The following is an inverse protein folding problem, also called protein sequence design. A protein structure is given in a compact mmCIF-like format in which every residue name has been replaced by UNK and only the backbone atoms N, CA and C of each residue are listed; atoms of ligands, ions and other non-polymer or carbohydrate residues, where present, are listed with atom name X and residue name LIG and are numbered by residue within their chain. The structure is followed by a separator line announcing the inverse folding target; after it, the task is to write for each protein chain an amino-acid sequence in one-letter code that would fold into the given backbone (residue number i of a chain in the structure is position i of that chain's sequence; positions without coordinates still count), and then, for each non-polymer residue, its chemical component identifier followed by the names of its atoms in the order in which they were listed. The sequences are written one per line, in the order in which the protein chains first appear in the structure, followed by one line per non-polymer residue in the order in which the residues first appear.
data_IF_557031818819
#
_entry.id   IF_557031818819
#
_cell.length_a   1.000
_cell.length_b   1.000
_cell.length_c   1.000
_cell.angle_alpha   90.00
_cell.angle_beta   90.00
_cell.angle_gamma   90.00
#
_symmetry.space_group_name_H-M   'P 1'
#
loop_
_entity.id
_entity.type
_entity.pdbx_description
1 polymer ?
#
# COMPACT_ATOMS: atom_id res chain seq x y z
N UNK A 1 10.87 -8.10 -9.37
CA UNK A 1 9.89 -7.46 -9.08
C UNK A 1 9.50 -8.02 -7.53
N UNK A 2 9.57 -7.47 -6.68
CA UNK A 2 9.10 -7.69 -5.29
C UNK A 2 7.49 -6.91 -4.89
N UNK A 3 7.13 -7.51 -3.84
CA UNK A 3 6.27 -6.13 -2.71
C UNK A 3 6.83 -5.31 -2.88
N UNK A 4 7.74 -4.93 -2.04
CA UNK A 4 8.33 -3.63 -2.10
C UNK A 4 8.24 -2.30 -3.58
N UNK A 5 8.62 -3.65 -4.80
CA UNK A 5 9.16 -2.57 -5.92
C UNK A 5 7.39 -2.14 -6.56
N UNK A 6 6.71 -3.53 -6.38
CA UNK A 6 5.19 -3.07 -6.59
C UNK A 6 4.26 -2.17 -6.09
N UNK A 7 4.65 -1.72 -4.52
CA UNK A 7 4.27 -1.07 -3.40
C UNK A 7 4.02 0.30 -4.17
N UNK A 8 5.81 0.43 -4.42
CA UNK A 8 6.70 1.94 -4.58
C UNK A 8 5.72 3.32 -4.92
N UNK A 9 5.00 2.58 -6.31
CA UNK A 9 4.15 4.10 -7.14
C UNK A 9 3.45 4.27 -6.09
N UNK A 10 2.56 3.87 -4.74
CA UNK A 10 1.75 4.21 -4.41
C UNK A 10 2.35 4.77 -3.20
N UNK A 11 2.95 3.94 -2.07
CA UNK A 11 3.51 4.01 -1.02
C UNK A 11 4.93 5.33 -0.98
N UNK A 12 4.75 5.34 -2.02
CA UNK A 12 5.85 6.63 -2.11
C UNK A 12 5.37 8.24 -1.86
N UNK A 13 3.94 8.45 -1.94
CA UNK A 13 3.15 9.03 -1.79
C UNK A 13 3.10 8.92 0.03
N UNK A 14 2.97 10.43 0.49
CA UNK A 14 2.91 10.72 2.18
C UNK A 14 0.85 10.99 1.97
N UNK A 15 -0.01 10.62 0.96
CA UNK A 15 -0.92 10.83 1.28
C UNK A 15 -1.66 9.21 0.44
N UNK A 16 -0.90 8.39 0.70
CA UNK A 16 -1.34 6.72 0.04
C UNK A 16 -2.62 6.49 0.82
N UNK A 17 -3.46 7.10 1.94
CA UNK A 17 -4.49 6.81 2.70
C UNK A 17 -5.88 7.33 1.90
N UNK A 18 -5.10 8.05 0.96
CA UNK A 18 -6.25 9.04 0.29
C UNK A 18 -7.18 8.79 -0.38
N UNK A 19 -8.78 8.98 -0.27
CA UNK A 19 -9.60 8.70 -1.37
C UNK A 19 -9.64 9.33 -2.76
N UNK A 20 -8.33 10.61 -2.89
CA UNK A 20 -8.27 11.55 -4.04
C UNK A 20 -7.92 11.20 -5.33
N UNK A 21 -8.13 10.86 -6.22
CA UNK A 21 -8.23 10.44 -7.77
C UNK A 21 -6.97 10.21 -8.05
N UNK A 22 -6.11 11.45 -7.70
CA UNK A 22 -4.46 10.88 -7.95
C UNK A 22 -3.93 9.57 -7.37
N UNK A 23 -4.14 9.61 -5.76
CA UNK A 23 -3.57 8.39 -5.32
C UNK A 23 -4.16 7.05 -5.50
N UNK A 24 -5.88 7.28 -5.58
CA UNK A 24 -6.32 5.69 -6.41
C UNK A 24 -5.87 5.74 -7.58
N UNK A 25 -5.10 6.35 -8.63
CA UNK A 25 -4.87 5.70 -9.39
C UNK A 25 -3.36 5.26 -9.20
N UNK A 26 -2.72 5.64 -8.37
CA UNK A 26 -1.91 4.84 -8.20
C UNK A 26 -1.64 3.84 -7.18
N UNK A 27 -2.36 3.61 -6.27
CA UNK A 27 -3.28 2.43 -6.00
C UNK A 27 -3.52 1.38 -6.68
N UNK A 28 -4.18 1.59 -8.15
CA UNK A 28 -4.38 0.89 -8.61
C UNK A 28 -3.57 0.22 -9.56
N UNK A 29 -2.55 1.36 -9.80
CA UNK A 29 -1.25 0.66 -10.39
C UNK A 29 -0.19 -0.68 -9.65
N UNK A 30 -0.17 0.03 -8.56
CA UNK A 30 0.40 -0.64 -7.19
C UNK A 30 -0.32 -2.29 -7.72
N UNK A 31 -1.43 -2.79 -7.13
CA UNK A 31 -2.32 -3.38 -7.79
C UNK A 31 -2.27 -4.63 -8.48
N UNK A 32 -1.98 -3.77 -9.89
CA UNK A 32 -1.64 -4.45 -11.22
C UNK A 32 -0.16 -5.08 -11.24
N UNK A 33 0.61 -4.61 -10.52
CA UNK A 33 2.12 -4.70 -10.81
C UNK A 33 2.39 -5.85 -9.69
N UNK A 34 1.83 -6.01 -8.67
CA UNK A 34 1.60 -7.41 -7.56
C UNK A 34 0.82 -8.38 -8.58
N UNK A 35 -0.18 -8.32 -9.38
CA UNK A 35 -0.81 -9.14 -10.15
C UNK A 35 0.42 -9.84 -11.14
N UNK A 36 1.30 -9.01 -11.45
CA UNK A 36 2.70 -9.62 -12.48
C UNK A 36 3.30 -10.42 -11.32
N UNK A 37 3.59 -10.15 -9.86
CA UNK A 37 4.25 -11.46 -9.23
C UNK A 37 4.16 -12.94 -9.18
N UNK A 38 5.50 -13.46 -9.19
CA UNK A 38 4.97 -15.32 -9.60
C UNK A 38 4.17 -15.55 -8.59
N UNK A 39 4.41 -14.90 -7.59
CA UNK A 39 3.90 -15.73 -5.92
C UNK A 39 2.81 -14.68 -5.57
N UNK A 40 1.56 -14.98 -5.58
CA UNK A 40 0.57 -13.98 -4.61
C UNK A 40 0.87 -13.78 -3.06
N UNK A 41 1.78 -12.47 -3.11
CA UNK A 41 1.19 -12.15 -1.45
C UNK A 41 0.56 -12.42 -0.59
N UNK A 42 0.82 -12.42 0.80
CA UNK A 42 -0.06 -13.12 1.89
C UNK A 42 -0.33 -11.81 2.33
N UNK A 43 -1.48 -11.26 3.75
CA UNK A 43 -2.25 -9.69 3.80
C UNK A 43 -0.78 -9.74 4.81
N UNK A 44 0.01 -10.61 5.18
CA UNK A 44 0.80 -10.19 6.67
C UNK A 44 2.04 -9.87 6.02
N UNK A 45 2.24 -10.40 4.59
CA UNK A 45 3.45 -10.22 4.00
C UNK A 45 3.17 -8.31 3.52
N UNK A 46 2.01 -8.19 3.19
CA UNK A 46 1.51 -6.73 2.36
C UNK A 46 1.90 -5.57 3.44
N UNK A 47 0.89 -6.02 4.81
CA UNK A 47 1.06 -5.03 6.01
C UNK A 47 2.25 -4.45 6.27
N UNK A 48 3.32 -5.63 6.29
CA UNK A 48 4.36 -5.61 6.65
C UNK A 48 5.39 -4.51 5.91
N UNK A 49 4.77 -4.54 4.86
CA UNK A 49 5.81 -3.60 3.82
C UNK A 49 5.14 -2.26 3.64
N UNK A 50 4.01 -2.24 3.69
CA UNK A 50 3.35 -1.21 3.78
C UNK A 50 3.70 -0.29 5.11
N UNK A 51 3.65 -1.03 6.71
CA UNK A 51 3.90 -0.24 7.80
C UNK A 51 5.61 0.08 7.60
N UNK A 52 6.67 -0.11 6.74
CA UNK A 52 7.58 -0.41 7.14
C UNK A 52 7.87 1.05 6.19
N UNK A 53 7.24 0.56 5.14
CA UNK A 53 7.43 1.95 4.31
C UNK A 53 6.67 3.23 4.30
N UNK A 54 5.44 3.27 5.25
CA UNK A 54 4.74 4.45 5.56
C UNK A 54 5.27 5.37 6.83
N UNK A 55 5.83 4.29 8.02
CA UNK A 55 6.36 4.64 8.85
C UNK A 55 8.07 6.27 8.56
N UNK A 56 8.50 5.53 7.41
CA UNK A 56 9.51 6.37 6.73
C UNK A 56 8.99 7.78 5.93
N UNK A 57 7.21 7.98 5.92
CA UNK A 57 6.89 8.93 5.17
C UNK A 57 7.23 10.42 5.97
N UNK A 58 6.78 11.31 5.91
CA UNK A 58 6.40 12.71 6.72
C UNK A 58 4.81 12.70 6.78
N UNK A 59 4.48 12.70 7.64
CA UNK A 59 2.61 13.04 8.26
C UNK A 59 2.48 14.27 7.72
N UNK A 60 1.40 13.39 7.33
CA UNK A 60 0.17 15.04 6.33
C UNK A 60 -0.97 14.92 7.01
N UNK A 61 -1.49 15.93 6.68
CA UNK A 61 -3.33 16.54 7.44
C UNK A 61 -4.15 14.87 7.03
N UNK A 62 -4.54 14.53 7.93
CA UNK A 62 -5.94 13.45 7.29
C UNK A 62 -4.59 11.94 7.66
N UNK A 63 -3.18 11.78 8.14
CA UNK A 63 -2.63 10.43 8.24
C UNK A 63 -3.00 9.54 9.53
N UNK A 64 -3.95 8.57 9.03
CA UNK A 64 -4.15 7.62 10.12
C UNK A 64 -3.19 7.33 11.53
N UNK A 65 -4.12 7.93 12.67
CA UNK A 65 -3.37 7.81 14.09
C UNK A 65 -3.23 6.61 14.45
N UNK A 66 -3.67 5.36 13.81
CA UNK A 66 -3.09 4.08 14.00
C UNK A 66 -2.92 3.50 12.49
N UNK A 67 -1.39 3.46 12.36
CA UNK A 67 -0.41 2.87 11.23
C UNK A 67 -0.87 1.50 10.84
N UNK A 68 -0.75 0.78 11.83
CA UNK A 68 -0.76 -0.67 11.95
C UNK A 68 -2.14 -1.01 11.32
N UNK A 69 -3.39 -0.51 11.78
CA UNK A 69 -4.63 -0.76 11.60
C UNK A 69 -5.07 -0.37 10.34
N UNK A 70 -4.51 0.70 9.69
CA UNK A 70 -4.52 0.94 8.39
C UNK A 70 -3.66 0.30 7.45
N UNK A 71 -3.31 -0.29 8.07
CA UNK A 71 -1.96 -0.68 6.77
C UNK A 71 -2.44 -2.68 6.38
N UNK A 72 -3.41 -2.19 7.44
CA UNK A 72 -3.82 -3.69 7.82
C UNK A 72 -4.96 -4.00 7.03
N UNK A 73 -5.91 -3.10 7.08
CA UNK A 73 -7.22 -2.54 6.50
C UNK A 73 -6.81 -2.69 4.76
N UNK A 74 -5.50 -1.87 4.25
CA UNK A 74 -5.67 -1.81 2.83
C UNK A 74 -4.50 -3.69 2.73
N UNK A 75 -3.95 -3.75 3.31
CA UNK A 75 -3.46 -5.10 3.19
C UNK A 75 -4.63 -6.00 2.54
N UNK A 76 -5.56 -6.15 3.23
CA UNK A 76 -6.81 -6.73 3.34
C UNK A 76 -7.25 -6.75 1.91
N UNK A 77 -7.76 -5.11 1.42
CA UNK A 77 -8.26 -4.76 0.34
C UNK A 77 -7.66 -5.39 -0.88
N UNK A 78 -6.09 -4.75 -0.68
CA UNK A 78 -5.09 -5.87 -2.11
C UNK A 78 -5.19 -7.35 -2.38
N UNK A 79 -5.33 -7.47 -0.98
CA UNK A 79 -5.44 -9.28 -1.22
C UNK A 79 -6.22 -9.61 -1.72
N UNK A 80 -7.29 -8.77 -1.30
CA UNK A 80 -8.92 -9.30 -2.09
C UNK A 80 -9.08 -9.25 -3.63
N UNK A 81 -8.23 -8.47 -3.97
CA UNK A 81 -8.50 -8.01 -5.19
C UNK A 81 -7.19 -8.64 -6.10
N UNK A 82 -6.17 -9.32 -5.98
CA UNK A 82 -5.19 -9.82 -6.63
C UNK A 82 -5.35 -11.22 -6.91
#
# INVERSE_FOLDING_TARGET
MSIEEALEPWLSKPTWFSSHPSDQKLFSLAIRQLKQLQVTPSVDELEQVIIKRVDRLSAMLGTPSDLSEAARQFAIQIHAKL
#
